data_IF_093271971385
#
_entry.id   IF_093271971385
#
_cell.length_a   1.000
_cell.length_b   1.000
_cell.length_c   1.000
_cell.angle_alpha   90.00
_cell.angle_beta   90.00
_cell.angle_gamma   90.00
#
_symmetry.space_group_name_H-M   'P 1'
#
loop_
_entity.id
_entity.type
_entity.pdbx_description
1 polymer ?
#
# COMPACT_ATOMS: atom_id res chain seq x y z
N UNK A 1 0.81 2.45 -38.47
CA UNK A 1 -0.41 1.53 -37.68
C UNK A 1 -1.16 2.27 -37.42
N UNK A 2 -2.42 1.60 -37.08
CA UNK A 2 -3.98 2.25 -36.45
C UNK A 2 -4.41 0.79 -35.21
N UNK A 3 -4.24 1.68 -34.49
CA UNK A 3 -4.79 0.99 -32.91
C UNK A 3 -5.44 1.70 -32.59
N UNK A 4 -6.77 0.63 -31.84
CA UNK A 4 -7.99 1.23 -30.99
C UNK A 4 -7.61 0.88 -29.48
N UNK A 5 -7.26 2.13 -28.65
CA UNK A 5 -7.29 1.76 -26.90
C UNK A 5 -8.84 2.22 -27.01
N UNK A 6 -9.29 0.95 -26.19
CA UNK A 6 -10.79 1.19 -25.26
C UNK A 6 -10.06 1.17 -23.54
N UNK A 7 -10.43 1.91 -22.95
CA UNK A 7 -10.35 1.57 -21.22
C UNK A 7 -11.90 1.01 -20.48
N UNK A 8 -11.39 -0.11 -20.00
CA UNK A 8 -12.33 -0.84 -19.04
C UNK A 8 -12.24 -0.27 -17.95
N UNK A 9 -13.06 0.24 -16.71
CA UNK A 9 -13.18 0.28 -15.16
C UNK A 9 -12.63 -1.31 -14.29
N UNK A 10 -13.29 -2.12 -14.96
CA UNK A 10 -13.37 -3.43 -14.89
C UNK A 10 -13.05 -4.46 -16.22
N UNK A 11 -12.42 -5.11 -15.53
CA UNK A 11 -12.06 -6.43 -16.67
C UNK A 11 -13.72 -7.34 -17.25
N UNK A 12 -13.28 -6.83 -18.53
CA UNK A 12 -15.01 -7.61 -19.33
C UNK A 12 -14.67 -8.83 -19.51
N UNK A 13 -15.80 -9.84 -19.37
CA UNK A 13 -15.93 -11.59 -19.54
C UNK A 13 -15.53 -11.35 -21.15
N UNK A 14 -16.06 -10.48 -21.91
CA UNK A 14 -16.18 -10.75 -23.38
C UNK A 14 -16.06 -9.65 -23.52
N UNK A 15 -15.12 -8.80 -25.18
CA UNK A 15 -14.70 -7.92 -25.79
C UNK A 15 -15.27 -7.76 -27.34
N UNK A 16 -15.79 -6.68 -27.22
CA UNK A 16 -17.09 -6.72 -29.02
C UNK A 16 -15.90 -6.23 -29.35
N UNK A 17 -15.39 -7.10 -30.72
CA UNK A 17 -14.50 -6.56 -31.85
C UNK A 17 -15.45 -5.74 -32.94
N UNK A 18 -14.81 -5.01 -33.55
CA UNK A 18 -15.87 -3.83 -34.70
C UNK A 18 -15.46 -4.50 -35.72
N UNK A 19 -16.72 -4.42 -36.53
CA UNK A 19 -16.69 -5.00 -37.77
C UNK A 19 -15.42 -5.22 -38.67
N UNK A 20 -15.18 -3.46 -38.78
CA UNK A 20 -13.87 -2.81 -39.52
C UNK A 20 -12.22 -3.46 -39.83
N UNK A 21 -12.26 -4.73 -38.58
CA UNK A 21 -11.34 -5.22 -38.05
C UNK A 21 -11.69 -7.14 -38.23
N UNK A 22 -12.88 -7.46 -38.35
CA UNK A 22 -13.23 -8.79 -38.74
C UNK A 22 -13.01 -9.31 -39.87
N UNK A 23 -12.04 -10.35 -39.62
CA UNK A 23 -11.07 -10.39 -41.06
C UNK A 23 -9.82 -10.20 -41.50
N UNK A 24 -8.91 -9.24 -40.27
CA UNK A 24 -7.81 -9.11 -39.78
C UNK A 24 -6.42 -9.59 -38.76
N UNK A 25 -5.46 -10.03 -38.73
CA UNK A 25 -4.63 -10.14 -38.03
C UNK A 25 -4.44 -9.26 -37.01
N UNK A 26 -5.10 -9.12 -35.93
CA UNK A 26 -4.64 -8.03 -34.93
C UNK A 26 -4.26 -8.63 -33.75
N UNK A 27 -3.42 -7.47 -33.33
CA UNK A 27 -2.87 -7.90 -31.82
C UNK A 27 -3.69 -7.00 -30.16
N UNK A 28 -3.70 -8.04 -29.71
CA UNK A 28 -4.50 -7.34 -28.07
C UNK A 28 -3.41 -7.49 -27.54
N UNK A 29 -3.47 -5.99 -26.55
CA UNK A 29 -2.82 -5.86 -25.99
C UNK A 29 -3.65 -5.37 -24.38
N UNK A 30 -3.68 -6.46 -23.13
CA UNK A 30 -3.90 -5.98 -21.84
C UNK A 30 -3.17 -5.60 -20.72
N UNK A 31 -3.65 -3.97 -20.85
CA UNK A 31 -2.61 -3.03 -19.95
C UNK A 31 -3.55 -3.61 -18.24
N UNK A 32 -3.17 -3.98 -17.42
CA UNK A 32 -3.88 -4.16 -16.05
C UNK A 32 -3.27 -3.31 -15.39
N UNK A 33 -3.99 -1.93 -15.09
CA UNK A 33 -2.88 -1.24 -13.87
C UNK A 33 -3.86 -1.61 -12.58
N UNK A 34 -2.83 -2.35 -12.00
CA UNK A 34 -3.05 -2.92 -10.81
C UNK A 34 -3.49 -1.31 -9.97
N UNK A 35 -4.81 -0.26 -9.98
CA UNK A 35 -4.54 0.36 -9.43
C UNK A 35 -4.30 -0.12 -7.92
N UNK A 36 -3.07 0.45 -7.28
CA UNK A 36 -3.24 0.49 -5.41
C UNK A 36 -4.14 0.52 -5.44
N UNK A 37 -4.36 -0.79 -4.73
CA UNK A 37 -5.65 -0.32 -3.72
C UNK A 37 -4.95 0.77 -3.02
N UNK A 38 -5.55 1.79 -2.81
CA UNK A 38 -5.51 2.93 -1.50
C UNK A 38 -6.31 2.43 -0.54
N UNK A 39 -5.57 1.13 0.06
CA UNK A 39 -5.59 1.03 1.30
C UNK A 39 -5.75 2.35 1.96
N UNK A 40 -6.53 2.53 2.50
CA UNK A 40 -6.75 3.37 3.77
C UNK A 40 -5.66 3.40 4.42
N UNK A 41 -4.70 3.22 4.23
CA UNK A 41 -3.70 3.82 5.45
C UNK A 41 -3.78 5.18 5.59
N UNK A 42 -5.22 4.83 6.67
CA UNK A 42 -5.00 5.65 8.13
C UNK A 42 -3.49 5.41 8.22
N UNK A 43 -2.68 6.57 7.73
CA UNK A 43 -1.54 6.20 8.52
C UNK A 43 -2.02 6.56 9.79
N UNK A 44 -1.68 5.82 10.95
CA UNK A 44 -1.48 6.00 12.21
C UNK A 44 -0.86 6.85 12.71
N UNK A 45 -1.52 8.19 12.59
CA UNK A 45 -1.13 9.73 13.06
C UNK A 45 -0.19 9.82 14.30
N UNK A 46 1.25 9.71 13.96
CA UNK A 46 2.26 9.56 15.01
C UNK A 46 1.13 10.49 16.68
N UNK A 47 0.72 9.84 17.81
CA UNK A 47 0.43 11.09 18.15
C UNK A 47 2.14 11.34 19.17
N UNK A 48 2.07 12.53 19.35
CA UNK A 48 3.36 13.05 20.29
C UNK A 48 2.97 12.54 21.54
N UNK A 49 3.79 12.24 21.88
CA UNK A 49 3.74 12.17 23.70
C UNK A 49 2.83 10.87 24.02
N UNK A 50 2.12 9.77 23.41
CA UNK A 50 1.53 9.05 23.26
C UNK A 50 2.05 8.09 24.55
N UNK A 51 3.56 7.72 24.40
CA UNK A 51 3.98 6.86 25.69
C UNK A 51 4.36 7.58 27.18
N UNK A 52 4.40 9.20 26.94
CA UNK A 52 4.65 10.16 28.04
C UNK A 52 4.11 9.39 29.36
N UNK A 53 5.14 9.54 30.36
CA UNK A 53 4.93 9.15 32.03
C UNK A 53 4.58 7.22 31.66
N UNK A 54 4.91 6.46 30.67
CA UNK A 54 5.11 5.20 30.61
C UNK A 54 6.04 4.36 31.11
N UNK A 55 7.22 5.60 31.32
CA UNK A 55 8.68 4.98 32.27
C UNK A 55 9.39 6.20 32.92
N UNK A 56 9.35 5.44 33.93
CA UNK A 56 9.91 6.37 35.07
C UNK A 56 12.02 6.43 34.74
N UNK A 57 12.44 7.70 34.74
CA UNK A 57 14.01 7.47 34.28
C UNK A 57 14.44 8.14 35.43
N UNK A 58 15.17 7.58 36.36
CA UNK A 58 16.00 8.64 37.71
C UNK A 58 16.62 9.53 37.07
N UNK A 59 17.03 10.40 37.89
CA UNK A 59 18.08 11.84 37.34
C UNK A 59 19.45 11.47 37.27
N UNK A 60 20.00 10.11 37.72
CA UNK A 60 21.51 9.92 37.48
C UNK A 60 21.15 8.94 36.15
N UNK A 61 22.11 9.19 34.99
CA UNK A 61 21.73 8.54 33.58
C UNK A 61 22.04 6.85 33.62
N UNK A 62 23.01 6.71 34.86
CA UNK A 62 24.20 5.51 35.15
C UNK A 62 23.01 4.34 35.82
N UNK A 63 21.83 5.20 36.45
CA UNK A 63 20.81 3.70 37.73
C UNK A 63 20.05 3.41 36.52
N UNK A 64 20.07 2.14 36.29
CA UNK A 64 18.86 1.29 35.70
C UNK A 64 17.52 1.31 35.58
N UNK A 65 16.79 1.12 34.76
CA UNK A 65 15.39 1.47 34.95
C UNK A 65 14.81 0.21 35.78
N UNK A 66 13.86 0.38 36.66
CA UNK A 66 13.19 -0.25 37.89
C UNK A 66 12.84 -1.61 37.48
N UNK A 67 12.57 -1.74 36.05
CA UNK A 67 12.29 -3.28 35.46
C UNK A 67 13.65 -3.80 35.07
N UNK A 68 14.70 -3.42 35.02
CA UNK A 68 16.06 -3.99 34.78
C UNK A 68 16.70 -3.85 36.00
N UNK A 69 16.75 -3.45 37.02
CA UNK A 69 17.16 -3.13 38.41
C UNK A 69 18.28 -4.90 39.01
N UNK A 70 16.76 -5.72 38.78
CA UNK A 70 17.17 -7.45 39.03
C UNK A 70 18.08 -8.29 38.09
N UNK A 71 18.45 -7.51 36.98
CA UNK A 71 18.73 -8.41 35.80
C UNK A 71 20.76 -7.68 35.90
N UNK A 72 20.91 -6.38 36.93
CA UNK A 72 22.27 -6.04 37.14
C UNK A 72 22.94 -6.06 38.42
N UNK A 73 22.35 -6.67 39.19
CA UNK A 73 23.22 -7.76 40.66
C UNK A 73 23.91 -9.13 40.08
#
# INVERSE_FOLDING_TARGET
MNALRKIYNDMPETIDIPEEIQHKKVELIFIIDEKKILKNSQSNKRIPGLLKGKISISDDFNEPLEEFKEYME
#
